data_IF_643029706164
#
_entry.id   IF_643029706164
#
_cell.length_a   1.000
_cell.length_b   1.000
_cell.length_c   1.000
_cell.angle_alpha   90.00
_cell.angle_beta   90.00
_cell.angle_gamma   90.00
#
_symmetry.space_group_name_H-M   'P 1'
#
loop_
_entity.id
_entity.type
_entity.pdbx_description
1 polymer ?
#
# COMPACT_ATOMS: atom_id res chain seq x y z
N UNK A 1 23.96 14.94 20.02
CA UNK A 1 23.01 13.79 19.63
C UNK A 1 23.43 12.28 20.47
N UNK A 2 23.39 12.23 22.12
CA UNK A 2 23.91 11.37 22.88
C UNK A 2 23.10 10.18 23.46
N UNK A 3 21.53 10.61 23.04
CA UNK A 3 20.86 9.19 23.60
C UNK A 3 19.88 8.14 22.53
N UNK A 4 20.74 7.72 21.68
CA UNK A 4 20.50 6.73 20.77
C UNK A 4 20.74 4.91 21.02
N UNK A 5 21.91 5.16 21.84
CA UNK A 5 22.97 4.10 21.79
C UNK A 5 22.57 2.80 23.27
N UNK A 6 21.04 3.55 23.84
CA UNK A 6 20.53 2.73 24.87
C UNK A 6 19.10 2.89 24.46
N UNK A 7 18.37 3.05 23.60
CA UNK A 7 17.41 2.71 23.34
C UNK A 7 16.44 0.91 24.20
N UNK A 8 16.96 1.09 25.50
CA UNK A 8 15.74 0.06 26.08
C UNK A 8 14.43 -0.30 25.95
N UNK A 9 13.82 0.92 25.08
CA UNK A 9 12.37 0.78 24.92
C UNK A 9 12.25 0.45 23.46
N UNK A 10 12.83 -0.71 22.54
CA UNK A 10 12.59 -0.27 21.34
C UNK A 10 11.06 -0.14 21.02
N UNK A 11 9.52 -0.63 21.90
CA UNK A 11 8.57 -0.02 21.55
C UNK A 11 8.41 1.42 21.13
N UNK A 12 8.83 1.87 22.03
CA UNK A 12 8.38 3.34 21.95
C UNK A 12 9.36 4.07 21.24
N UNK A 13 10.75 3.76 20.92
CA UNK A 13 11.47 3.77 19.98
C UNK A 13 10.56 3.99 18.60
N UNK A 14 10.24 2.57 18.32
CA UNK A 14 9.72 2.10 16.89
C UNK A 14 8.15 3.41 16.68
N UNK A 15 7.19 3.99 17.76
CA UNK A 15 6.46 4.65 17.51
C UNK A 15 6.90 6.21 17.12
N UNK A 16 7.77 6.39 18.39
CA UNK A 16 8.26 7.56 17.75
C UNK A 16 9.27 7.74 16.55
N UNK A 17 9.62 7.31 15.91
CA UNK A 17 10.59 7.34 14.60
C UNK A 17 9.24 6.72 13.69
N UNK A 18 8.57 6.84 13.60
CA UNK A 18 7.02 6.29 12.62
C UNK A 18 6.64 7.63 12.93
N UNK A 19 6.10 8.43 14.06
CA UNK A 19 5.22 9.61 14.24
C UNK A 19 6.19 10.72 14.12
N UNK A 20 7.19 10.80 14.08
CA UNK A 20 8.25 11.79 13.81
C UNK A 20 8.43 11.87 11.83
N UNK A 21 8.42 10.65 11.48
CA UNK A 21 8.71 10.30 9.80
C UNK A 21 7.63 11.21 9.11
N UNK A 22 6.03 10.64 9.84
CA UNK A 22 4.58 10.62 9.48
C UNK A 22 5.04 12.81 9.29
N UNK A 23 4.88 12.91 10.54
CA UNK A 23 4.86 14.40 10.72
C UNK A 23 6.53 15.24 9.90
N UNK A 24 7.24 14.79 9.42
CA UNK A 24 8.13 15.34 8.59
C UNK A 24 7.80 14.84 7.29
N UNK A 25 6.88 14.26 6.80
CA UNK A 25 6.77 13.55 5.44
C UNK A 25 5.13 14.50 5.41
N UNK A 26 4.40 14.92 5.81
CA UNK A 26 3.81 15.91 5.85
C UNK A 26 3.60 17.66 5.49
N UNK A 27 5.17 17.99 6.02
CA UNK A 27 5.75 18.94 5.38
C UNK A 27 6.89 18.88 4.36
N UNK A 28 7.03 17.86 3.85
CA UNK A 28 7.87 17.77 2.61
C UNK A 28 9.44 17.21 3.15
N UNK A 29 9.95 17.09 4.47
CA UNK A 29 11.00 17.62 4.75
C UNK A 29 12.07 16.34 4.57
N UNK A 30 12.93 16.61 4.05
CA UNK A 30 14.06 15.45 4.13
C UNK A 30 14.48 14.65 5.64
N UNK A 31 14.00 15.36 6.13
CA UNK A 31 13.92 14.77 7.87
C UNK A 31 12.99 12.71 7.76
N UNK A 32 12.03 13.12 7.06
CA UNK A 32 11.24 12.15 6.94
C UNK A 32 11.98 10.63 6.96
N UNK A 33 12.68 11.03 5.48
CA UNK A 33 13.78 9.58 5.20
C UNK A 33 14.49 8.94 6.44
N UNK A 34 15.48 9.55 7.14
CA UNK A 34 16.10 9.71 8.19
C UNK A 34 15.24 8.74 9.10
N UNK A 35 13.96 9.54 9.54
CA UNK A 35 13.04 9.00 10.44
C UNK A 35 12.75 7.37 10.24
N UNK A 36 12.13 7.48 8.89
CA UNK A 36 11.78 6.53 8.13
C UNK A 36 12.75 4.97 7.99
N UNK A 37 14.19 5.52 7.75
CA UNK A 37 15.31 4.43 7.90
C UNK A 37 14.81 3.57 9.36
N UNK A 38 15.12 4.57 10.09
CA UNK A 38 15.50 4.56 12.21
C UNK A 38 14.11 3.49 12.06
N UNK A 39 13.11 3.71 11.81
CA UNK A 39 11.82 3.08 12.23
C UNK A 39 12.11 1.78 11.58
N UNK A 40 12.45 1.55 10.12
CA UNK A 40 12.83 -0.14 9.48
C UNK A 40 13.64 -0.94 10.58
N UNK A 41 15.03 0.12 10.59
CA UNK A 41 15.89 -0.69 11.46
C UNK A 41 15.62 -1.06 13.07
N UNK A 42 14.72 -0.52 13.49
CA UNK A 42 13.74 -0.99 14.74
C UNK A 42 12.58 -2.22 14.46
N UNK A 43 12.11 -2.05 13.42
CA UNK A 43 11.42 -3.27 12.86
C UNK A 43 12.22 -4.81 13.03
N UNK A 44 13.53 -4.72 12.30
CA UNK A 44 14.17 -5.26 11.96
C UNK A 44 14.73 -6.24 13.36
N UNK A 45 15.63 -4.91 14.60
CA UNK A 45 16.11 -5.53 15.87
C UNK A 45 14.51 -6.17 16.42
N UNK A 46 13.28 -5.64 16.55
CA UNK A 46 12.30 -6.28 16.64
C UNK A 46 12.28 -8.07 16.39
N UNK A 47 12.58 -8.49 15.02
CA UNK A 47 12.29 -9.13 14.18
C UNK A 47 11.28 -9.61 13.67
N UNK A 48 10.31 -8.04 13.31
CA UNK A 48 8.85 -7.96 12.52
C UNK A 48 9.21 -7.73 10.82
N UNK A 49 10.02 -9.05 10.98
CA UNK A 49 10.38 -9.04 9.27
C UNK A 49 9.11 -9.09 8.47
N UNK A 50 8.46 -9.59 8.34
CA UNK A 50 6.82 -9.46 7.20
C UNK A 50 6.99 -8.18 7.23
N UNK A 51 6.77 -7.10 8.46
CA UNK A 51 6.07 -6.39 8.17
C UNK A 51 6.73 -4.93 7.81
N UNK A 52 8.15 -5.46 8.28
CA UNK A 52 9.63 -4.48 7.99
C UNK A 52 9.49 -4.53 6.44
N UNK A 53 9.31 -5.62 5.83
CA UNK A 53 9.03 -5.77 4.35
C UNK A 53 7.93 -4.80 4.04
N UNK A 54 7.18 -5.04 4.12
CA UNK A 54 5.85 -3.99 4.03
C UNK A 54 6.08 -2.28 4.23
N UNK A 55 6.70 -2.19 5.26
CA UNK A 55 6.98 -0.84 5.34
C UNK A 55 8.32 -0.20 4.56
N UNK A 56 9.18 -1.05 4.18
CA UNK A 56 10.12 -0.64 3.09
C UNK A 56 9.53 -0.45 1.63
N UNK A 57 8.70 -1.26 1.31
CA UNK A 57 7.93 -0.97 -0.13
C UNK A 57 6.86 0.23 -0.35
N UNK A 58 5.88 0.37 1.42
CA UNK A 58 5.18 1.85 1.18
C UNK A 58 6.21 2.73 1.38
N UNK A 59 7.62 2.97 1.91
CA UNK A 59 8.12 4.13 2.16
C UNK A 59 9.17 4.38 1.29
N UNK A 60 9.18 3.50 0.67
CA UNK A 60 10.18 3.24 -0.97
C UNK A 60 9.10 4.34 -1.92
N UNK A 61 7.86 3.93 -1.45
CA UNK A 61 7.10 4.22 -2.96
C UNK A 61 6.76 5.63 -2.55
N UNK A 62 6.26 6.21 -1.35
CA UNK A 62 6.19 7.93 -0.86
C UNK A 62 7.59 8.48 -1.37
N UNK A 63 8.43 7.82 -0.84
CA UNK A 63 10.02 8.45 -1.52
C UNK A 63 10.51 8.68 -2.96
N UNK A 64 10.03 7.99 -3.89
CA UNK A 64 10.05 8.12 -5.12
C UNK A 64 8.58 8.70 -5.67
N UNK A 65 7.43 8.91 -5.07
CA UNK A 65 6.15 9.72 -5.84
C UNK A 65 5.83 11.04 -4.81
N UNK A 66 6.90 11.50 -4.11
CA UNK A 66 6.57 12.53 -3.17
C UNK A 66 7.70 13.73 -2.64
N UNK A 67 9.01 12.78 -2.85
CA UNK A 67 9.60 13.66 -2.66
C UNK A 67 10.65 13.63 -4.04
N UNK A 68 10.24 12.64 -4.93
CA UNK A 68 11.47 12.53 -6.55
C UNK A 68 12.40 11.77 -6.01
N UNK A 69 12.61 11.00 -5.18
CA UNK A 69 14.09 10.80 -4.71
C UNK A 69 14.21 9.10 -5.04
N UNK A 70 14.29 8.92 -6.00
CA UNK A 70 14.22 7.76 -6.79
C UNK A 70 15.80 7.14 -6.24
N UNK A 71 16.43 7.42 -6.16
CA UNK A 71 18.19 6.55 -5.49
C UNK A 71 18.05 6.11 -3.85
N UNK A 72 17.03 7.33 -2.71
CA UNK A 72 16.63 6.41 -1.90
C UNK A 72 15.70 5.35 -1.78
N UNK A 73 14.25 5.88 -2.77
CA UNK A 73 13.49 4.88 -2.86
C UNK A 73 13.86 3.54 -3.29
N UNK A 74 14.86 3.37 -4.25
CA UNK A 74 15.56 2.09 -4.05
C UNK A 74 16.30 1.48 -3.38
N UNK A 75 17.18 2.30 -2.40
CA UNK A 75 17.41 1.57 -1.01
C UNK A 75 16.64 0.80 0.02
N UNK A 76 15.08 1.08 -0.06
CA UNK A 76 13.99 0.68 0.78
C UNK A 76 13.87 -0.45 -0.15
N UNK A 77 13.33 -0.56 -1.19
CA UNK A 77 13.00 -1.78 -2.16
C UNK A 77 14.36 -2.88 -2.22
N UNK A 78 15.59 -2.46 -2.16
CA UNK A 78 16.81 -3.02 -2.07
C UNK A 78 16.69 -4.24 -0.73
N UNK A 79 16.36 -3.36 -0.16
CA UNK A 79 16.00 -3.60 1.52
C UNK A 79 15.05 -4.64 1.66
N UNK A 80 14.01 -4.33 1.36
CA UNK A 80 12.59 -5.58 1.49
C UNK A 80 13.19 -6.35 0.69
N UNK A 81 13.69 -7.04 -0.43
CA UNK A 81 14.05 -7.67 -1.45
C UNK A 81 15.19 -8.83 -0.33
N UNK A 82 15.89 -8.18 0.04
CA UNK A 82 17.19 -8.64 0.81
C UNK A 82 16.78 -9.25 2.17
N UNK A 83 15.37 -8.48 2.91
CA UNK A 83 14.59 -9.15 4.23
C UNK A 83 14.05 -10.55 3.52
N UNK A 84 13.28 -10.56 2.47
CA UNK A 84 12.41 -11.76 1.81
C UNK A 84 12.99 -12.73 1.49
N UNK A 85 14.24 -12.35 0.45
CA UNK A 85 15.62 -13.48 0.41
C UNK A 85 16.02 -13.89 1.95
N UNK A 86 16.48 -13.47 2.25
CA UNK A 86 17.26 -13.87 3.58
C UNK A 86 16.19 -14.63 4.36
N UNK A 87 14.89 -14.71 4.52
CA UNK A 87 14.00 -15.25 5.73
C UNK A 87 13.35 -16.02 4.68
N UNK A 88 13.29 -16.45 3.43
CA UNK A 88 12.83 -17.11 2.16
C UNK A 88 10.53 -16.51 1.72
N UNK A 89 10.37 -15.52 2.52
CA UNK A 89 9.43 -15.06 2.13
C UNK A 89 9.33 -14.63 0.46
N UNK A 90 8.29 -15.95 0.37
CA UNK A 90 7.72 -15.66 -1.38
C UNK A 90 6.64 -14.56 -1.61
N UNK A 91 7.17 -13.23 -2.38
CA UNK A 91 5.80 -13.09 -2.27
C UNK A 91 4.63 -13.08 -3.84
N UNK A 92 3.73 -13.34 -3.55
CA UNK A 92 2.72 -13.60 -5.15
C UNK A 92 1.88 -12.12 -4.87
N UNK A 93 1.55 -11.30 -6.17
CA UNK A 93 1.17 -10.08 -5.94
C UNK A 93 -0.30 -11.09 -6.46
N UNK A 94 -1.24 -10.46 -5.49
CA UNK A 94 -2.42 -10.48 -5.50
C UNK A 94 -3.12 -9.15 -5.78
N UNK A 95 -2.54 -8.19 -5.80
CA UNK A 95 -3.22 -7.16 -6.20
C UNK A 95 -2.50 -6.58 -7.57
N UNK A 96 -3.61 -7.30 -8.57
CA UNK A 96 -3.15 -7.20 -9.79
C UNK A 96 -4.51 -6.17 -10.48
N UNK A 97 -4.13 -5.93 -11.79
CA UNK A 97 -5.27 -4.44 -12.77
C UNK A 97 -6.77 -5.20 -12.50
N UNK A 98 -6.59 -6.54 -13.34
CA UNK A 98 -7.55 -7.45 -12.65
C UNK A 98 -8.72 -7.50 -11.34
N UNK A 99 -7.99 -7.86 -10.36
CA UNK A 99 -8.68 -7.98 -9.09
C UNK A 99 -9.40 -6.70 -8.98
N UNK A 100 -8.29 -5.03 -9.40
CA UNK A 100 -9.12 -4.00 -9.14
C UNK A 100 -10.38 -3.83 -10.15
N UNK A 101 -10.32 -4.31 -11.46
CA UNK A 101 -11.64 -4.07 -12.20
C UNK A 101 -12.36 -4.74 -11.62
N UNK A 102 -12.47 -5.57 -11.07
CA UNK A 102 -13.24 -7.45 -10.68
C UNK A 102 -14.25 -6.23 -8.90
N UNK A 103 -13.29 -5.10 -8.42
CA UNK A 103 -13.72 -4.69 -7.28
C UNK A 103 -14.44 -3.50 -7.59
N UNK A 104 -14.00 -2.81 -8.69
CA UNK A 104 -14.88 -1.75 -9.45
C UNK A 104 -15.85 -1.79 -10.39
N UNK A 105 -16.17 -3.05 -10.32
CA UNK A 105 -17.44 -4.02 -11.11
C UNK A 105 -18.33 -4.38 -9.90
N UNK A 106 -17.90 -4.59 -8.88
CA UNK A 106 -18.97 -5.02 -7.66
C UNK A 106 -19.28 -3.89 -7.00
N UNK A 107 -18.27 -2.35 -6.62
CA UNK A 107 -19.00 -0.98 -6.26
C UNK A 107 -19.98 -0.65 -6.83
N UNK A 108 -19.63 -0.85 -8.66
CA UNK A 108 -20.83 -0.04 -9.46
C UNK A 108 -21.95 -0.88 -9.57
N UNK A 109 -22.08 -1.84 -9.08
CA UNK A 109 -23.52 -2.24 -8.81
C UNK A 109 -24.44 -1.60 -7.66
N UNK A 110 -24.16 -0.66 -7.19
CA UNK A 110 -24.57 0.32 -5.98
C UNK A 110 -25.04 1.55 -6.67
N UNK A 111 -24.91 1.88 -7.86
CA UNK A 111 -25.38 2.78 -8.85
C UNK A 111 -26.73 2.56 -9.52
N UNK A 112 -26.88 1.36 -8.93
CA UNK A 112 -28.71 0.86 -9.70
C UNK A 112 -29.21 1.35 -8.52
N UNK A 113 -30.09 2.08 -9.72
CA UNK A 113 -31.42 2.47 -8.86
C UNK A 113 -33.03 2.19 -8.33
N UNK A 114 -32.55 0.40 -8.74
CA UNK A 114 -33.80 -0.43 -8.61
C UNK A 114 -33.63 -0.58 -6.97
N UNK A 115 -32.25 -0.70 -6.40
CA UNK A 115 -32.03 -0.88 -4.87
C UNK A 115 -32.25 0.14 -3.99
N UNK A 116 -33.47 -0.71 -2.61
CA UNK A 116 -33.72 0.24 -1.61
C UNK A 116 -32.44 0.33 -0.48
N UNK A 117 -31.79 1.83 -0.37
CA UNK A 117 -30.55 2.52 0.45
C UNK A 117 -30.00 1.39 1.05
N UNK A 118 -31.05 0.83 2.25
CA UNK A 118 -30.65 -0.12 3.20
C UNK A 118 -29.87 -1.49 2.51
N UNK A 119 -30.28 -2.08 1.18
CA UNK A 119 -29.86 -2.71 0.85
C UNK A 119 -28.51 -2.85 -0.33
N UNK A 120 -28.24 -1.26 -0.65
CA UNK A 120 -27.23 -0.63 -0.79
C UNK A 120 -25.87 -0.17 0.22
N UNK A 121 -26.71 -0.22 1.00
CA UNK A 121 -25.82 -0.24 2.48
C UNK A 121 -24.78 -1.38 2.53
N UNK A 122 -25.96 -2.56 2.72
CA UNK A 122 -25.22 -4.14 3.02
C UNK A 122 -24.45 -4.68 2.23
N UNK A 123 -24.40 -4.61 0.99
CA UNK A 123 -23.56 -4.75 0.14
C UNK A 123 -22.33 -3.84 -0.06
N UNK A 124 -22.28 -2.64 0.20
CA UNK A 124 -21.55 -1.65 0.44
C UNK A 124 -20.22 -2.33 1.91
N UNK A 125 -21.27 -2.20 2.67
CA UNK A 125 -20.50 -3.02 4.17
C UNK A 125 -20.12 -4.27 4.03
N UNK A 126 -20.20 -4.95 2.93
CA UNK A 126 -19.71 -6.51 3.02
C UNK A 126 -18.23 -6.39 2.39
N UNK A 127 -18.92 -5.76 0.79
CA UNK A 127 -17.59 -5.74 0.32
C UNK A 127 -16.43 -5.08 0.93
N UNK A 128 -16.58 -3.67 1.48
CA UNK A 128 -15.62 -3.10 2.52
C UNK A 128 -14.96 -4.07 3.64
N UNK A 129 -15.86 -4.62 4.26
CA UNK A 129 -15.42 -5.35 5.23
C UNK A 129 -14.40 -6.52 4.66
N UNK A 130 -14.68 -6.95 3.13
CA UNK A 130 -13.61 -8.19 2.55
C UNK A 130 -12.15 -7.53 2.11
N UNK A 131 -12.36 -6.37 1.90
CA UNK A 131 -11.20 -5.36 1.52
C UNK A 131 -10.03 -4.98 2.44
N UNK A 132 -11.35 -4.52 3.72
CA UNK A 132 -9.87 -4.48 4.94
C UNK A 132 -9.62 -5.43 5.06
N UNK A 133 -10.20 -7.00 5.38
CA UNK A 133 -9.54 -8.12 5.34
C UNK A 133 -8.52 -8.32 4.54
N UNK A 134 -8.99 -8.48 3.45
CA UNK A 134 -7.68 -8.88 2.17
C UNK A 134 -6.79 -7.61 2.62
N UNK A 135 -6.95 -6.17 2.51
CA UNK A 135 -5.55 -5.38 2.74
C UNK A 135 -4.77 -5.80 3.79
N UNK A 136 -5.10 -6.80 4.83
CA UNK A 136 -4.49 -6.73 6.08
C UNK A 136 -3.62 -7.97 5.97
N UNK A 137 -4.41 -8.98 5.08
CA UNK A 137 -3.41 -10.37 4.32
C UNK A 137 -2.10 -10.47 3.67
N UNK A 138 -2.94 -9.53 2.73
CA UNK A 138 -1.60 -9.31 1.57
C UNK A 138 -0.32 -8.72 2.14
N UNK A 139 0.52 -9.54 0.95
CA UNK A 139 1.84 -8.97 0.99
C UNK A 139 1.87 -7.63 0.41
N UNK A 140 2.56 -6.84 -0.29
CA UNK A 140 3.00 -6.00 -1.12
C UNK A 140 4.50 -5.99 -1.63
N UNK A 141 4.71 -5.77 -2.97
CA UNK A 141 6.05 -5.17 -3.14
C UNK A 141 5.69 -3.96 -4.35
N UNK A 142 7.11 -3.72 -4.79
CA UNK A 142 7.38 -2.86 -5.19
C UNK A 142 6.46 -2.52 -6.83
N UNK A 143 5.53 -3.81 -7.87
CA UNK A 143 5.18 -4.02 -8.54
C UNK A 143 3.65 -3.02 -8.09
N UNK A 144 3.11 -3.95 -6.92
CA UNK A 144 1.30 -3.64 -6.59
C UNK A 144 1.30 -2.82 -5.74
N UNK A 145 2.32 -1.93 -4.79
CA UNK A 145 2.43 -0.74 -4.37
C UNK A 145 1.26 0.21 -4.67
N UNK A 146 1.40 0.90 -5.86
CA UNK A 146 0.62 1.82 -6.46
C UNK A 146 -0.91 1.58 -6.33
N UNK A 147 -1.32 0.15 -6.51
CA UNK A 147 -2.65 -0.47 -6.34
C UNK A 147 -2.87 -0.61 -5.17
N UNK A 148 -2.14 -0.99 -4.39
CA UNK A 148 -2.50 -1.08 -2.83
C UNK A 148 -2.64 0.55 -2.12
N UNK A 149 -2.09 1.51 -2.16
CA UNK A 149 -1.86 3.04 -1.72
C UNK A 149 -3.03 3.35 -2.53
N UNK A 150 -3.70 3.64 -3.73
CA UNK A 150 -4.87 3.62 -3.98
C UNK A 150 -6.01 2.91 -3.70
N UNK A 151 -5.78 1.80 -3.75
CA UNK A 151 -7.14 0.94 -2.81
C UNK A 151 -7.21 0.78 -1.24
N UNK A 152 -6.17 1.18 -0.50
CA UNK A 152 -6.33 1.37 0.84
C UNK A 152 -6.77 2.85 1.43
N UNK A 153 -6.28 3.95 0.70
CA UNK A 153 -7.11 5.02 1.10
C UNK A 153 -8.32 4.99 0.47
N UNK A 154 -8.88 4.55 -0.47
CA UNK A 154 -10.61 4.37 -0.61
C UNK A 154 -11.02 3.88 -0.01
N UNK A 155 -10.86 2.19 0.39
CA UNK A 155 -11.32 1.77 1.32
C UNK A 155 -11.58 2.52 2.73
N UNK A 156 -10.28 2.95 3.45
CA UNK A 156 -10.21 4.54 4.53
C UNK A 156 -11.51 5.35 4.51
N UNK A 157 -11.70 6.14 2.97
CA UNK A 157 -12.04 7.33 2.78
C UNK A 157 -14.08 6.82 2.73
N UNK A 158 -14.15 5.37 2.76
CA UNK A 158 -15.58 4.92 2.86
C UNK A 158 -16.41 5.01 3.91
N UNK A 159 -15.07 4.78 5.19
CA UNK A 159 -15.08 5.32 6.75
C UNK A 159 -16.15 4.15 7.31
N UNK A 160 -16.26 2.89 6.78
CA UNK A 160 -16.91 1.91 7.78
C UNK A 160 -15.68 1.40 8.47
N UNK A 161 -15.78 2.26 9.88
CA UNK A 161 -15.83 1.21 11.19
C UNK A 161 -16.41 0.28 11.57
N UNK A 162 -16.37 -0.45 12.26
CA UNK A 162 -17.56 -1.90 12.45
C UNK A 162 -18.37 -0.29 13.62
N UNK A 163 -19.32 -0.50 13.56
CA UNK A 163 -20.42 0.40 14.08
C UNK A 163 -20.95 -0.65 15.29
N UNK A 164 -19.95 -0.40 16.71
CA UNK A 164 -20.75 -0.67 18.20
C UNK A 164 -22.36 -0.52 18.16
N UNK A 165 -22.31 0.87 18.04
CA UNK A 165 -23.85 1.54 18.09
C UNK A 165 -24.28 2.83 17.09
N UNK A 166 -23.42 2.94 15.76
CA UNK A 166 -23.79 3.91 15.12
C UNK A 166 -25.39 4.22 14.52
N UNK A 167 -26.43 5.38 14.56
CA UNK A 167 -27.63 5.65 13.71
C UNK A 167 -27.35 5.48 12.65
N UNK A 168 -28.28 4.91 11.93
CA UNK A 168 -29.08 4.54 10.74
C UNK A 168 -28.66 6.37 9.66
N UNK A 169 -28.55 6.98 10.16
CA UNK A 169 -28.60 8.29 9.30
C UNK A 169 -26.87 8.66 8.70
N UNK A 170 -26.05 8.28 9.26
CA UNK A 170 -24.79 8.18 8.61
C UNK A 170 -24.61 6.83 7.63
N UNK A 171 -25.11 5.94 7.08
CA UNK A 171 -25.19 4.60 6.56
C UNK A 171 -25.57 5.46 4.98
N UNK A 172 -26.14 6.89 4.70
CA UNK A 172 -26.85 7.30 3.63
C UNK A 172 -25.36 8.17 3.33
N UNK A 173 -24.96 8.59 3.58
CA UNK A 173 -23.94 9.28 3.56
C UNK A 173 -22.58 8.60 2.88
N UNK A 174 -22.43 7.29 3.26
CA UNK A 174 -21.62 6.44 2.67
C UNK A 174 -21.65 6.36 1.33
N UNK A 175 -22.94 5.62 1.15
CA UNK A 175 -23.33 5.30 -0.49
C UNK A 175 -23.23 6.43 -1.38
N UNK A 176 -23.95 7.52 -0.68
CA UNK A 176 -23.54 8.58 -1.42
C UNK A 176 -22.11 9.20 -1.85
N UNK A 177 -21.32 9.04 -0.95
CA UNK A 177 -19.62 9.12 -0.86
C UNK A 177 -19.38 8.37 -2.01
N UNK A 178 -19.71 7.04 -1.95
CA UNK A 178 -19.40 5.96 -3.39
C UNK A 178 -19.41 6.48 -4.42
N UNK A 179 -20.64 6.78 -4.47
CA UNK A 179 -21.65 7.39 -6.29
C UNK A 179 -20.85 8.66 -6.73
N UNK A 180 -20.36 9.59 -5.61
CA UNK A 180 -19.69 10.31 -5.75
C UNK A 180 -18.74 10.33 -6.93
N UNK A 181 -17.82 9.46 -6.18
CA UNK A 181 -16.42 9.39 -5.63
C UNK A 181 -15.77 8.47 -6.78
N UNK A 182 -16.36 7.18 -7.11
CA UNK A 182 -16.32 6.35 -7.87
C UNK A 182 -15.60 6.25 -9.04
N UNK A 183 -16.14 6.84 -10.00
CA UNK A 183 -15.80 7.30 -11.29
C UNK A 183 -13.92 8.09 -11.37
N UNK A 184 -13.91 8.58 -10.34
CA UNK A 184 -12.51 9.39 -10.01
C UNK A 184 -11.90 8.39 -9.33
N UNK A 185 -11.66 7.07 -8.71
CA UNK A 185 -11.37 5.88 -8.00
C UNK A 185 -11.13 4.86 -9.56
N UNK A 186 -12.15 4.63 -10.15
CA UNK A 186 -11.72 4.14 -11.35
C UNK A 186 -10.54 4.85 -11.92
N UNK A 187 -10.82 5.85 -12.72
CA UNK A 187 -9.54 6.64 -13.06
C UNK A 187 -8.14 6.18 -12.78
N UNK A 188 -8.29 6.70 -11.04
CA UNK A 188 -6.78 6.34 -10.59
C UNK A 188 -6.60 5.00 -10.57
N UNK A 189 -7.44 4.05 -10.41
CA UNK A 189 -7.07 2.41 -10.66
C UNK A 189 -6.25 2.19 -12.56
N UNK A 190 -7.08 2.91 -13.32
CA UNK A 190 -6.80 2.67 -14.71
C UNK A 190 -5.27 3.29 -15.02
N UNK A 191 -4.71 4.55 -13.99
CA UNK A 191 -3.35 5.07 -14.29
C UNK A 191 -2.43 3.99 -13.66
N UNK A 192 -2.79 3.71 -12.83
CA UNK A 192 -2.21 2.80 -11.46
C UNK A 192 -1.84 1.24 -12.30
N UNK A 193 -2.91 1.17 -12.70
CA UNK A 193 -3.04 -0.55 -13.63
C UNK A 193 -1.97 -0.33 -14.74
N UNK A 194 -1.70 1.19 -15.89
CA UNK A 194 -0.69 1.35 -16.41
C UNK A 194 0.90 1.05 -16.15
N UNK A 195 0.57 2.12 -14.64
CA UNK A 195 2.16 1.47 -14.20
C UNK A 195 2.66 0.53 -14.08
N UNK A 196 1.73 -0.73 -13.52
CA UNK A 196 1.82 -1.71 -12.94
C UNK A 196 2.45 -2.77 -14.25
N UNK A 197 1.61 -2.27 -15.53
CA UNK A 197 1.81 -3.37 -16.42
C UNK A 197 3.18 -2.95 -17.07
N UNK A 198 3.71 -1.49 -17.30
CA UNK A 198 5.02 -1.12 -17.58
C UNK A 198 5.88 -1.29 -16.84
N UNK A 199 6.12 -1.58 -15.41
CA UNK A 199 6.85 -2.66 -14.29
C UNK A 199 6.92 -3.58 -15.05
N UNK A 200 5.98 -4.66 -15.35
CA UNK A 200 5.99 -6.04 -15.91
C UNK A 200 7.17 -6.17 -17.22
N UNK A 201 6.71 -5.17 -18.11
CA UNK A 201 7.72 -4.80 -19.42
C UNK A 201 8.49 -4.80 -19.32
N UNK A 202 8.93 -3.70 -18.57
CA UNK A 202 10.83 -3.50 -18.42
C UNK A 202 11.19 -4.71 -17.59
N UNK A 203 10.50 -5.25 -16.49
CA UNK A 203 11.06 -6.48 -15.58
C UNK A 203 11.96 -7.75 -16.86
N UNK A 204 10.93 -7.85 -17.89
CA UNK A 204 10.88 -9.21 -19.11
C UNK A 204 11.94 -8.46 -19.81
N UNK A 205 12.40 -7.25 -19.92
CA UNK A 205 13.64 -6.90 -21.21
C UNK A 205 14.92 -7.14 -20.33
N UNK A 206 14.73 -6.85 -19.36
CA UNK A 206 15.69 -6.96 -18.34
C UNK A 206 16.58 -8.63 -18.37
N UNK A 207 15.17 -9.43 -18.02
CA UNK A 207 15.33 -10.97 -17.83
C UNK A 207 15.99 -11.65 -18.88
N UNK A 208 15.44 -11.15 -20.47
CA UNK A 208 15.89 -11.29 -21.47
C UNK A 208 17.06 -11.17 -21.62
N UNK A 209 17.54 -9.50 -21.86
CA UNK A 209 18.72 -9.13 -21.89
C UNK A 209 20.36 -9.59 -21.49
N UNK A 210 19.81 -9.90 -20.29
CA UNK A 210 20.78 -10.73 -19.22
C UNK A 210 21.26 -11.93 -19.82
N UNK A 211 20.27 -12.86 -20.25
CA UNK A 211 20.40 -14.32 -21.27
C UNK A 211 21.14 -13.78 -22.26
N UNK A 212 20.97 -12.60 -23.43
CA UNK A 212 22.12 -12.78 -24.22
C UNK A 212 23.08 -12.11 -24.24
N UNK A 213 23.17 -11.38 -22.38
CA UNK A 213 25.04 -11.57 -22.73
C UNK A 213 25.74 -13.22 -22.16
N UNK A 214 24.64 -13.79 -21.05
CA UNK A 214 25.70 -15.04 -20.72
C UNK A 214 25.89 -15.96 -21.58
N UNK A 215 24.89 -15.67 -23.17
CA UNK A 215 25.34 -16.83 -23.95
C UNK A 215 26.32 -16.06 -25.45
N UNK A 216 26.84 -14.72 -25.11
CA UNK A 216 27.72 -14.49 -25.97
C UNK A 216 29.33 -14.83 -25.30
N UNK A 217 29.07 -15.23 -24.14
CA UNK A 217 30.12 -15.78 -23.48
C UNK A 217 30.64 -17.19 -23.42
N UNK A 218 29.52 -18.08 -24.37
CA UNK A 218 30.09 -19.10 -24.44
C UNK A 218 30.24 -19.54 -25.80
#
# INVERSE_FOLDING_TARGET
MVAENQLKDLRRARTCYKLSADGYHQILSCSAYKSYRKYVEVLLEQRFFEYAIIQCVEIGYIIEKEFDDVMKSKEFYDLADDIGRINNYKHVCQLTPEYMKIFCDRISVLNDDLRIPDIKYHILFTITNQEIKFLKEINICRKCVCLSTIHSKYIHEIGLQPPLYEKFDKNRDKVDFVKTNHEKYIKEVEMASAEYNKFIDESKKNVTGAKLMTEAYL
#
